data_IF_769481489212
#
_entry.id   IF_769481489212
#
_cell.length_a   1.000
_cell.length_b   1.000
_cell.length_c   1.000
_cell.angle_alpha   90.00
_cell.angle_beta   90.00
_cell.angle_gamma   90.00
#
_symmetry.space_group_name_H-M   'P 1'
#
loop_
_entity.id
_entity.type
_entity.pdbx_description
1 polymer ?
#
# COMPACT_ATOMS: atom_id res chain seq x y z
N UNK A 1 -13.05 38.30 19.19
CA UNK A 1 -14.31 38.04 18.84
C UNK A 1 -15.14 38.36 17.70
N UNK A 2 -15.24 37.60 16.66
CA UNK A 2 -15.70 37.87 15.32
C UNK A 2 -16.40 36.43 14.63
N UNK A 3 -17.40 36.64 14.98
CA UNK A 3 -18.53 35.10 14.25
C UNK A 3 -18.47 35.45 12.79
N UNK A 4 -17.70 34.71 11.95
CA UNK A 4 -18.07 34.09 10.41
C UNK A 4 -19.06 33.66 10.90
N UNK A 5 -20.97 33.81 10.56
CA UNK A 5 -21.91 33.59 10.76
C UNK A 5 -22.15 32.64 9.55
N UNK A 6 -21.72 30.98 9.39
CA UNK A 6 -22.24 30.46 8.62
C UNK A 6 -23.99 30.42 8.39
N UNK A 7 -24.00 31.18 6.79
CA UNK A 7 -25.17 31.25 6.96
C UNK A 7 -26.15 29.69 6.31
N UNK A 8 -26.96 29.40 6.71
CA UNK A 8 -27.37 27.97 6.77
C UNK A 8 -28.44 27.48 5.81
N UNK A 9 -28.55 28.82 4.76
CA UNK A 9 -29.39 28.42 3.80
C UNK A 9 -29.14 28.64 2.52
N UNK A 10 -27.65 28.19 2.30
CA UNK A 10 -27.48 27.36 0.66
C UNK A 10 -28.76 25.84 0.50
N UNK A 11 -29.62 26.03 -0.34
CA UNK A 11 -29.72 24.95 -0.90
C UNK A 11 -29.52 24.10 -1.25
N UNK A 12 -29.56 22.66 -1.50
CA UNK A 12 -28.48 21.51 -1.76
C UNK A 12 -28.17 22.01 -3.27
N UNK A 13 -27.40 21.96 -4.17
CA UNK A 13 -27.39 21.90 -5.97
C UNK A 13 -27.77 20.78 -6.01
N UNK A 14 -29.09 20.37 -6.88
CA UNK A 14 -29.87 19.43 -7.71
C UNK A 14 -29.21 18.65 -8.51
N UNK A 15 -27.60 19.07 -9.06
CA UNK A 15 -26.53 18.41 -9.58
C UNK A 15 -25.66 18.03 -8.84
N UNK A 16 -25.22 17.53 -7.07
CA UNK A 16 -24.85 17.26 -6.55
C UNK A 16 -24.16 16.09 -6.36
N UNK A 17 -24.21 15.65 -7.62
CA UNK A 17 -23.53 14.36 -7.17
C UNK A 17 -22.55 13.89 -6.08
N UNK A 18 -23.13 13.34 -5.28
CA UNK A 18 -22.48 13.12 -3.89
C UNK A 18 -21.05 11.89 -4.41
N UNK A 19 -20.23 12.77 -4.16
CA UNK A 19 -18.71 12.25 -3.90
C UNK A 19 -18.94 10.47 -3.48
N UNK A 20 -17.83 9.11 -3.68
CA UNK A 20 -17.77 8.25 -2.95
C UNK A 20 -17.82 8.27 -1.68
N UNK A 21 -16.95 8.93 -1.10
CA UNK A 21 -16.72 9.46 0.63
C UNK A 21 -17.93 9.66 0.90
N UNK A 22 -18.77 11.00 0.63
CA UNK A 22 -20.30 11.42 1.09
C UNK A 22 -21.41 10.62 0.70
N UNK A 23 -21.25 9.41 -0.11
CA UNK A 23 -22.37 8.40 -0.08
C UNK A 23 -21.69 7.64 1.31
N UNK A 24 -20.61 6.82 0.83
CA UNK A 24 -19.93 6.12 2.15
C UNK A 24 -20.43 6.82 3.21
N UNK A 25 -20.45 8.16 3.46
CA UNK A 25 -20.63 8.61 5.13
C UNK A 25 -22.07 8.38 5.85
N UNK A 26 -22.78 8.91 4.35
CA UNK A 26 -24.72 8.91 4.67
C UNK A 26 -24.86 7.29 4.57
N UNK A 27 -24.42 6.69 4.18
CA UNK A 27 -24.61 5.05 4.16
C UNK A 27 -24.25 4.51 5.53
N UNK A 28 -23.28 4.98 5.94
CA UNK A 28 -23.07 4.69 7.22
C UNK A 28 -23.81 5.23 8.32
N UNK A 29 -23.81 6.58 8.36
CA UNK A 29 -24.34 7.17 9.61
C UNK A 29 -25.72 6.75 9.48
N UNK A 30 -26.22 6.42 8.29
CA UNK A 30 -27.92 5.79 8.37
C UNK A 30 -27.86 4.52 8.75
N UNK A 31 -26.73 3.57 9.38
CA UNK A 31 -27.23 1.97 10.03
C UNK A 31 -26.43 2.70 11.46
N UNK A 32 -26.42 3.60 11.62
CA UNK A 32 -25.94 3.66 13.14
C UNK A 32 -23.99 3.38 13.10
N UNK A 33 -23.70 3.27 12.05
CA UNK A 33 -21.89 3.01 12.25
C UNK A 33 -20.97 3.29 11.77
N UNK A 34 -21.16 4.68 13.53
CA UNK A 34 -19.91 5.94 12.98
C UNK A 34 -18.78 4.99 13.25
N UNK A 35 -18.47 4.22 14.11
CA UNK A 35 -17.21 3.52 14.24
C UNK A 35 -16.56 3.15 12.60
N UNK A 36 -17.78 2.48 12.22
CA UNK A 36 -17.20 1.85 10.94
C UNK A 36 -16.54 3.11 9.95
N UNK A 37 -17.56 4.35 10.10
CA UNK A 37 -17.08 5.61 9.40
C UNK A 37 -15.40 5.88 9.86
N UNK A 38 -15.59 6.43 11.29
CA UNK A 38 -13.99 6.84 11.37
C UNK A 38 -13.20 5.74 11.22
N UNK A 39 -13.20 4.41 11.07
CA UNK A 39 -12.29 3.66 10.19
C UNK A 39 -12.06 3.65 8.76
N UNK A 40 -13.08 3.87 8.35
CA UNK A 40 -13.14 4.39 6.86
C UNK A 40 -11.96 5.63 6.74
N UNK A 41 -12.63 6.62 7.09
CA UNK A 41 -11.98 8.27 7.03
C UNK A 41 -10.37 7.82 7.80
N UNK A 42 -9.85 7.54 8.57
CA UNK A 42 -8.49 7.00 8.63
C UNK A 42 -7.53 6.09 7.73
N UNK A 43 -8.70 5.04 7.12
CA UNK A 43 -7.94 4.35 6.18
C UNK A 43 -7.64 4.94 4.58
N UNK A 44 -8.68 6.12 4.19
CA UNK A 44 -8.72 6.85 3.34
C UNK A 44 -7.00 8.21 3.66
N UNK A 45 -7.22 8.44 4.86
CA UNK A 45 -6.53 9.56 5.35
C UNK A 45 -5.02 8.93 5.22
N UNK A 46 -5.08 7.69 5.25
CA UNK A 46 -3.45 7.02 5.83
C UNK A 46 -3.04 6.70 3.82
N UNK A 47 -3.87 6.18 3.40
CA UNK A 47 -4.06 5.74 1.85
C UNK A 47 -2.92 7.01 0.89
N UNK A 48 -3.86 8.36 1.71
CA UNK A 48 -3.62 9.39 0.87
C UNK A 48 -2.09 9.91 1.58
N UNK A 49 -1.80 10.19 2.59
CA UNK A 49 -0.44 10.59 3.48
C UNK A 49 0.47 9.53 3.32
N UNK A 50 0.44 8.01 2.96
CA UNK A 50 1.64 7.17 2.37
C UNK A 50 1.70 7.19 0.96
N UNK A 51 1.27 7.97 -0.10
CA UNK A 51 1.40 8.24 -1.50
C UNK A 51 2.67 9.41 -1.09
N UNK A 52 2.93 10.39 -0.33
CA UNK A 52 4.01 11.03 0.06
C UNK A 52 5.53 10.61 0.43
N UNK A 53 6.25 10.78 -0.29
CA UNK A 53 7.59 9.82 -0.11
C UNK A 53 8.07 10.23 1.31
N UNK A 54 7.58 11.75 2.01
CA UNK A 54 8.51 12.10 3.22
C UNK A 54 7.32 11.56 4.42
N UNK A 55 6.37 10.97 3.90
CA UNK A 55 5.61 9.91 5.30
C UNK A 55 5.86 8.56 5.69
N UNK A 56 6.51 8.91 6.65
CA UNK A 56 6.31 7.72 7.54
C UNK A 56 5.52 6.79 8.47
N UNK A 57 5.07 6.08 8.40
CA UNK A 57 4.01 5.55 9.10
C UNK A 57 4.97 5.00 10.69
N UNK A 58 4.24 4.54 11.90
CA UNK A 58 5.43 4.39 12.86
C UNK A 58 4.62 2.71 12.51
N UNK A 59 6.19 2.36 12.89
CA UNK A 59 5.60 0.14 11.98
C UNK A 59 5.81 -0.15 13.98
N UNK A 60 5.48 0.35 15.18
CA UNK A 60 5.34 -0.56 16.06
C UNK A 60 3.05 -0.97 16.04
N UNK A 61 3.24 -1.92 16.24
CA UNK A 61 1.43 -2.42 16.04
C UNK A 61 0.60 -1.53 17.03
N UNK A 62 1.15 -1.31 18.17
CA UNK A 62 0.21 -0.09 19.51
C UNK A 62 0.28 0.88 18.96
N UNK A 63 1.00 1.62 18.15
CA UNK A 63 0.93 3.08 17.41
C UNK A 63 0.80 3.30 16.14
N UNK A 64 -0.30 4.11 16.17
CA UNK A 64 -0.92 4.26 14.70
C UNK A 64 -0.63 5.34 14.10
N UNK A 65 0.14 6.56 14.59
CA UNK A 65 0.84 7.71 14.27
C UNK A 65 1.62 7.61 13.41
N UNK A 66 1.24 8.60 12.38
CA UNK A 66 2.64 9.04 11.52
C UNK A 66 3.13 10.05 11.49
N UNK A 67 4.49 10.87 11.16
CA UNK A 67 4.72 11.61 10.86
C UNK A 67 5.17 12.21 9.05
N UNK A 68 5.20 13.61 9.00
CA UNK A 68 6.60 13.99 7.85
C UNK A 68 8.03 14.09 8.29
N UNK A 69 9.19 13.90 6.95
CA UNK A 69 10.37 13.38 7.51
C UNK A 69 10.40 14.77 6.67
N UNK A 70 11.18 15.87 6.88
CA UNK A 70 12.18 16.94 6.24
C UNK A 70 13.50 16.53 5.97
N UNK A 71 13.43 16.39 4.46
CA UNK A 71 14.69 15.90 3.61
C UNK A 71 15.57 16.62 3.49
N UNK A 72 15.52 18.04 4.40
CA UNK A 72 16.76 18.82 3.63
C UNK A 72 17.67 19.12 5.10
N UNK A 73 17.24 18.57 6.03
CA UNK A 73 18.41 18.24 6.99
C UNK A 73 19.07 16.60 6.94
N UNK A 74 20.81 16.40 7.02
CA UNK A 74 21.03 15.52 7.21
C UNK A 74 20.24 14.03 7.58
N UNK A 75 20.25 13.19 6.51
CA UNK A 75 19.08 11.92 7.24
C UNK A 75 19.64 11.50 7.54
N UNK A 76 19.18 11.55 8.92
CA UNK A 76 19.51 10.47 10.43
C UNK A 76 18.64 9.63 10.00
N UNK A 77 20.18 8.08 10.33
CA UNK A 77 19.57 6.63 10.35
C UNK A 77 18.38 5.89 11.19
N UNK A 78 17.84 7.11 11.80
CA UNK A 78 17.09 6.70 13.08
C UNK A 78 16.11 8.09 13.24
N UNK A 79 14.76 7.83 13.57
CA UNK A 79 13.77 9.08 13.83
C UNK A 79 13.26 8.58 14.83
N UNK A 80 12.80 9.42 15.91
CA UNK A 80 11.77 9.26 16.80
C UNK A 80 9.89 9.05 16.52
N UNK A 81 9.12 8.23 16.70
CA UNK A 81 7.95 8.44 16.47
C UNK A 81 7.49 10.09 17.23
N UNK A 82 7.01 10.69 16.65
CA UNK A 82 6.26 11.91 17.20
C UNK A 82 5.42 11.43 18.75
N UNK A 83 4.49 10.56 18.80
CA UNK A 83 3.31 9.47 19.85
C UNK A 83 4.22 9.13 20.43
N UNK A 84 5.02 7.94 20.12
CA UNK A 84 5.16 6.85 20.92
C UNK A 84 6.63 6.95 21.90
N UNK A 85 7.60 8.13 20.69
CA UNK A 85 8.92 8.48 21.01
C UNK A 85 10.14 7.28 20.79
N UNK A 86 9.54 6.17 20.39
CA UNK A 86 10.22 4.74 19.54
C UNK A 86 11.08 5.34 18.49
N UNK A 87 12.16 4.73 18.58
CA UNK A 87 13.24 4.95 17.55
C UNK A 87 12.60 4.03 15.88
N UNK A 88 12.59 4.36 15.11
CA UNK A 88 12.18 3.85 14.08
C UNK A 88 13.30 4.21 12.89
N UNK A 89 14.54 2.51 12.11
CA UNK A 89 14.81 3.73 11.02
C UNK A 89 14.17 3.88 10.09
N UNK A 90 15.03 5.35 9.76
CA UNK A 90 14.37 5.98 8.52
C UNK A 90 14.81 5.21 6.88
N UNK A 91 15.67 4.74 6.65
CA UNK A 91 15.89 4.26 5.35
C UNK A 91 15.06 2.94 5.33
N UNK A 92 14.61 2.01 5.94
CA UNK A 92 14.05 0.73 5.91
C UNK A 92 12.33 0.90 6.74
N UNK A 93 12.30 1.95 7.34
CA UNK A 93 11.10 2.02 7.55
C UNK A 93 10.54 1.45 8.56
N UNK A 94 11.16 0.57 9.45
CA UNK A 94 10.88 -0.80 10.20
C UNK A 94 11.45 -0.24 11.62
N UNK A 95 10.99 -1.27 12.65
CA UNK A 95 11.80 -0.99 13.91
C UNK A 95 13.19 -0.57 13.83
N UNK A 96 13.78 0.47 14.64
CA UNK A 96 15.51 0.62 14.72
C UNK A 96 16.35 -0.47 15.50
N UNK A 97 16.76 -1.31 14.48
CA UNK A 97 18.08 -2.20 14.87
C UNK A 97 18.93 -1.71 15.17
N UNK A 98 18.92 -1.53 16.67
CA UNK A 98 20.09 -0.83 17.47
C UNK A 98 21.50 -1.89 17.56
N UNK A 99 22.98 -1.53 17.21
CA UNK A 99 23.91 -1.92 17.12
C UNK A 99 24.14 -2.49 15.98
N UNK A 100 23.17 -2.38 14.93
CA UNK A 100 23.44 -2.67 13.86
C UNK A 100 23.53 -1.32 12.90
N UNK A 101 24.22 -1.34 11.74
CA UNK A 101 24.40 -0.41 10.70
C UNK A 101 23.01 -1.28 9.77
N UNK A 102 22.87 0.04 8.76
CA UNK A 102 21.90 -0.86 7.74
C UNK A 102 22.18 -2.24 6.71
N UNK A 103 23.46 -1.45 6.54
CA UNK A 103 24.13 -2.90 5.52
C UNK A 103 24.62 -4.03 6.65
N UNK A 104 23.96 -4.20 7.61
CA UNK A 104 24.14 -5.44 8.50
C UNK A 104 22.87 -5.87 8.85
N UNK A 105 22.07 -5.10 9.13
CA UNK A 105 20.46 -5.11 8.81
C UNK A 105 20.23 -6.25 7.75
N UNK A 106 20.54 -5.22 6.40
CA UNK A 106 20.16 -6.27 5.46
C UNK A 106 20.67 -7.53 5.02
N UNK A 107 21.96 -7.61 5.31
CA UNK A 107 22.91 -8.51 5.09
C UNK A 107 21.79 -10.21 6.44
N UNK A 108 20.90 -9.79 7.24
CA UNK A 108 20.66 -10.69 8.22
C UNK A 108 18.95 -10.70 7.70
N UNK A 109 18.64 -9.68 7.39
CA UNK A 109 17.21 -9.97 6.50
C UNK A 109 17.32 -10.76 5.26
N UNK A 110 18.03 -10.91 4.56
CA UNK A 110 18.20 -12.08 3.58
C UNK A 110 19.05 -13.47 3.50
N UNK A 111 19.53 -13.27 4.83
CA UNK A 111 19.73 -14.37 5.74
C UNK A 111 18.31 -15.82 6.16
N UNK A 112 17.33 -14.69 7.00
CA UNK A 112 16.54 -15.20 7.66
C UNK A 112 15.10 -15.41 7.29
N UNK A 113 15.26 -14.44 5.82
CA UNK A 113 14.18 -14.63 4.83
C UNK A 113 14.42 -15.75 3.75
N UNK A 114 14.99 -16.43 4.40
CA UNK A 114 15.68 -17.40 2.86
C UNK A 114 14.61 -18.40 2.62
N UNK A 115 14.15 -19.18 3.91
CA UNK A 115 12.99 -20.74 3.08
C UNK A 115 11.38 -19.49 2.62
N UNK A 116 11.15 -18.25 3.19
CA UNK A 116 10.44 -17.54 2.05
C UNK A 116 10.69 -17.14 0.63
N UNK A 117 11.45 -16.85 0.63
CA UNK A 117 12.44 -16.67 -0.59
C UNK A 117 12.20 -17.59 -1.73
N UNK A 118 13.03 -18.65 -0.80
CA UNK A 118 12.96 -20.39 -1.49
C UNK A 118 11.94 -20.11 -2.03
N UNK A 119 10.86 -20.25 -1.69
CA UNK A 119 9.38 -20.92 -1.38
C UNK A 119 8.68 -20.39 -2.53
N UNK A 120 8.88 -18.68 -2.33
CA UNK A 120 8.78 -17.94 -3.50
C UNK A 120 9.38 -17.99 -5.00
N UNK A 121 10.48 -18.39 -4.58
CA UNK A 121 11.31 -18.71 -6.27
C UNK A 121 10.83 -20.26 -6.79
N UNK A 122 10.68 -21.21 -5.86
CA UNK A 122 10.21 -22.73 -6.17
C UNK A 122 8.73 -22.46 -6.57
N UNK A 123 7.40 -21.79 -6.15
CA UNK A 123 6.09 -22.36 -6.68
C UNK A 123 5.95 -20.96 -6.85
N UNK A 124 6.42 -19.55 -7.19
CA UNK A 124 5.58 -18.02 -8.18
C UNK A 124 6.48 -18.02 -8.84
N UNK A 125 5.90 -17.03 -10.16
CA UNK A 125 6.41 -16.37 -11.31
C UNK A 125 6.14 -15.02 -11.16
N UNK A 126 6.74 -14.12 -11.78
CA UNK A 126 6.87 -12.75 -11.58
C UNK A 126 5.54 -12.62 -12.52
N UNK A 127 5.26 -11.10 -12.43
CA UNK A 127 4.11 -10.93 -13.39
C UNK A 127 5.30 -9.78 -14.47
N UNK A 128 4.81 -9.92 -15.68
CA UNK A 128 5.53 -8.88 -16.24
C UNK A 128 5.10 -7.75 -16.22
N UNK A 129 3.99 -7.28 -15.90
CA UNK A 129 3.33 -6.41 -15.82
C UNK A 129 3.22 -5.71 -14.57
N UNK A 130 3.11 -6.20 -13.36
CA UNK A 130 2.81 -5.69 -12.13
C UNK A 130 3.98 -6.35 -10.93
N UNK A 131 5.03 -6.83 -11.58
CA UNK A 131 5.63 -8.16 -10.79
C UNK A 131 5.45 -8.76 -9.18
N UNK A 132 4.40 -8.50 -9.04
CA UNK A 132 3.82 -9.35 -7.92
C UNK A 132 4.07 -10.82 -8.38
N UNK A 133 4.28 -11.79 -7.44
CA UNK A 133 4.37 -13.35 -7.20
C UNK A 133 3.19 -13.76 -7.96
N UNK A 134 3.37 -14.77 -8.69
CA UNK A 134 2.05 -15.62 -9.05
C UNK A 134 2.42 -17.03 -8.99
N UNK A 135 0.95 -17.30 -8.29
CA UNK A 135 1.35 -19.25 -8.26
C UNK A 135 0.36 -19.75 -9.37
N UNK A 136 1.15 -20.96 -9.67
CA UNK A 136 0.35 -21.54 -11.11
C UNK A 136 -0.87 -22.52 -10.37
N UNK A 137 -2.49 -22.09 -10.39
CA UNK A 137 -3.51 -23.19 -10.16
C UNK A 137 -3.73 -24.18 -11.60
N UNK A 138 -3.84 -25.26 -10.84
CA UNK A 138 -3.58 -26.29 -11.98
C UNK A 138 -4.20 -26.36 -13.42
N UNK A 139 -3.93 -26.75 -14.27
CA UNK A 139 -4.71 -27.05 -15.36
C UNK A 139 -4.42 -26.44 -16.68
N UNK A 140 -4.40 -25.00 -16.35
CA UNK A 140 -3.90 -24.20 -17.46
C UNK A 140 -2.85 -23.45 -17.87
N UNK A 141 -2.03 -23.76 -18.90
CA UNK A 141 -1.46 -22.94 -18.85
C UNK A 141 -1.65 -21.42 -19.46
N UNK A 142 -2.55 -20.86 -20.04
CA UNK A 142 -3.24 -19.24 -20.04
C UNK A 142 -3.63 -19.10 -18.64
N UNK A 143 -3.06 -17.61 -18.68
CA UNK A 143 -3.45 -17.29 -17.00
C UNK A 143 -3.43 -16.13 -17.18
N UNK A 144 -4.62 -15.56 -16.35
CA UNK A 144 -5.41 -14.14 -16.25
C UNK A 144 -5.44 -13.79 -14.83
N UNK A 145 -4.23 -13.02 -14.10
CA UNK A 145 -4.04 -12.43 -12.78
C UNK A 145 -4.80 -10.90 -12.98
N UNK A 146 -4.96 -10.33 -11.52
CA UNK A 146 -5.67 -9.79 -10.88
C UNK A 146 -5.26 -8.25 -11.18
N UNK A 147 -4.21 -8.12 -12.07
CA UNK A 147 -3.99 -6.74 -12.76
C UNK A 147 -4.63 -6.95 -14.24
N UNK A 148 -5.33 -7.98 -14.66
CA UNK A 148 -6.06 -8.43 -16.15
C UNK A 148 -5.11 -8.34 -17.09
N UNK A 149 -3.76 -8.62 -16.70
CA UNK A 149 -2.92 -9.27 -18.17
C UNK A 149 -2.90 -10.98 -18.08
N UNK A 150 -3.12 -11.20 -19.65
CA UNK A 150 -3.48 -12.31 -19.64
C UNK A 150 -2.36 -12.90 -20.42
N UNK A 151 -1.86 -13.86 -20.39
CA UNK A 151 -0.02 -14.37 -20.57
C UNK A 151 -0.30 -15.97 -20.38
N UNK A 152 0.40 -16.52 -21.01
CA UNK A 152 1.63 -17.62 -20.92
C UNK A 152 2.05 -17.89 -19.50
N UNK A 153 1.27 -18.93 -18.58
CA UNK A 153 2.42 -19.79 -17.73
C UNK A 153 4.24 -19.77 -18.05
N UNK A 154 4.09 -20.47 -19.46
CA UNK A 154 5.33 -21.16 -20.02
C UNK A 154 6.40 -20.33 -20.21
N UNK A 155 5.97 -19.58 -20.89
CA UNK A 155 7.12 -18.46 -21.42
C UNK A 155 7.10 -17.12 -21.10
N UNK A 156 5.72 -17.01 -20.15
CA UNK A 156 5.40 -15.48 -19.59
C UNK A 156 5.45 -14.09 -21.03
N UNK A 157 4.86 -15.07 -22.34
CA UNK A 157 4.82 -13.80 -23.22
C UNK A 157 2.83 -13.69 -23.18
N UNK A 158 2.35 -12.33 -23.68
CA UNK A 158 0.98 -12.08 -23.92
C UNK A 158 0.43 -13.06 -24.63
N UNK A 159 -0.62 -13.63 -23.78
CA UNK A 159 -1.82 -14.48 -24.31
C UNK A 159 -1.93 -13.94 -25.48
N UNK A 160 -3.02 -12.75 -25.47
CA UNK A 160 -3.46 -12.69 -27.02
C UNK A 160 -2.34 -12.17 -28.27
N UNK A 161 -1.41 -11.96 -27.93
CA UNK A 161 -0.25 -12.32 -29.13
C UNK A 161 0.16 -13.92 -29.23
N UNK A 162 0.08 -14.82 -28.91
CA UNK A 162 0.46 -16.17 -28.69
C UNK A 162 -1.24 -16.42 -29.51
N UNK A 163 -2.22 -16.38 -29.20
CA UNK A 163 -3.69 -16.54 -30.16
C UNK A 163 -3.53 -15.51 -31.53
N UNK A 164 -3.17 -14.63 -32.01
CA UNK A 164 -3.24 -13.57 -32.85
C UNK A 164 -1.88 -14.07 -33.95
N UNK A 165 -0.99 -14.14 -33.60
CA UNK A 165 0.44 -13.91 -34.45
C UNK A 165 1.13 -16.31 -34.28
N UNK A 166 -0.09 -16.94 -33.79
CA UNK A 166 0.74 -18.22 -33.75
C UNK A 166 1.84 -18.81 -32.78
N UNK A 167 2.09 -20.22 -32.57
CA UNK A 167 2.82 -20.47 -31.98
C UNK A 167 4.21 -20.18 -32.23
N UNK A 168 4.87 -19.21 -32.78
CA UNK A 168 6.12 -18.59 -33.19
C UNK A 168 6.12 -17.48 -31.61
N UNK A 169 5.03 -17.05 -31.46
CA UNK A 169 5.35 -16.51 -30.16
C UNK A 169 5.43 -16.93 -28.59
N UNK A 170 5.96 -18.07 -28.74
CA UNK A 170 4.87 -19.46 -26.99
C UNK A 170 6.67 -19.41 -27.07
#
# INVERSE_FOLDING_TARGET
>A
MNSTDFNSDEEPDPDYILSPYTTIRSILFARDATDLFHKYDDQLTRQCLEQNPDYLLCPYSDCNSGQLQDTNENLKAHIACVHCQRMICSFHRTLWHTGMTCDEYDRCQTSTNSSTKFWLKQHTKSCSKCRRPIEKKSGCDHMRYICRHEFCWKCLANFRLIINHGLEQH
#
